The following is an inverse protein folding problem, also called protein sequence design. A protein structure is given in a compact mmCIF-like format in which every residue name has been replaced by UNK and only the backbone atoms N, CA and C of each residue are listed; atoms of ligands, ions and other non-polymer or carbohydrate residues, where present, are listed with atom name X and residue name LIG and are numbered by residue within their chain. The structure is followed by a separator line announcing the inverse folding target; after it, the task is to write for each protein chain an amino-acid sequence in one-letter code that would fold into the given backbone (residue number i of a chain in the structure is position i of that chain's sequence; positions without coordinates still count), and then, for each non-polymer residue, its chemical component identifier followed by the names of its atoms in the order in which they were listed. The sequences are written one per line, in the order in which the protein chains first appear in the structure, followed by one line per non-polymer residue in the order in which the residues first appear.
data_IF_975049496287
#
_entry.id   IF_975049496287
#
_cell.length_a   1.000
_cell.length_b   1.000
_cell.length_c   1.000
_cell.angle_alpha   90.00
_cell.angle_beta   90.00
_cell.angle_gamma   90.00
#
_symmetry.space_group_name_H-M   'P 1'
#
loop_
_entity.id
_entity.type
_entity.pdbx_description
1 polymer ?
#
# COMPACT_ATOMS: atom_id res chain seq x y z
N UNK A 1 3.96 6.07 8.16
CA UNK A 1 2.91 5.51 8.81
C UNK A 1 3.12 3.81 9.10
N UNK A 2 3.12 2.86 9.83
CA UNK A 2 2.62 1.60 9.52
C UNK A 2 1.50 0.89 10.38
N UNK A 3 1.38 -0.21 9.43
CA UNK A 3 0.27 -0.89 8.89
C UNK A 3 0.44 -2.43 9.39
N UNK A 4 -1.24 -2.99 9.47
CA UNK A 4 -1.03 -4.60 10.12
C UNK A 4 -1.54 -5.31 8.70
N UNK A 5 -1.03 -6.43 8.85
CA UNK A 5 -1.56 -7.69 7.95
C UNK A 5 -3.25 -7.90 7.70
N UNK A 6 -3.78 -7.10 8.84
CA UNK A 6 -5.42 -7.12 8.60
C UNK A 6 -6.13 -6.19 7.90
N UNK A 7 -4.71 -4.49 7.94
CA UNK A 7 -5.77 -3.51 7.15
C UNK A 7 -5.11 -4.18 5.45
N UNK A 8 -3.96 -4.80 5.14
CA UNK A 8 -3.65 -5.64 3.71
C UNK A 8 -4.59 -6.01 3.18
N UNK A 9 -5.04 -7.21 3.72
CA UNK A 9 -6.25 -7.99 3.69
C UNK A 9 -6.98 -7.60 2.95
N UNK A 10 -7.73 -6.11 3.30
CA UNK A 10 -8.35 -5.48 2.99
C UNK A 10 -8.43 -5.21 1.59
N UNK A 11 -7.50 -5.25 0.44
CA UNK A 11 -7.15 -4.06 -0.05
C UNK A 11 -7.39 -5.18 -1.40
N UNK A 12 -7.99 -4.62 -2.42
CA UNK A 12 -8.23 -5.76 -3.59
C UNK A 12 -7.97 -4.77 -4.97
N UNK A 13 -7.65 -5.90 -5.82
CA UNK A 13 -7.36 -4.59 -6.96
C UNK A 13 -8.04 -4.05 -7.90
N UNK A 14 -8.16 -3.08 -8.32
CA UNK A 14 -8.96 -1.99 -8.58
C UNK A 14 -9.63 -0.70 -7.85
N UNK A 15 -9.34 -1.25 -6.41
CA UNK A 15 -10.00 -0.07 -5.38
C UNK A 15 -9.36 1.20 -5.77
N UNK A 16 -9.83 2.25 -5.48
CA UNK A 16 -9.13 3.88 -6.01
C UNK A 16 -8.28 4.43 -4.67
N UNK A 17 -7.00 5.10 -5.33
CA UNK A 17 -6.06 5.63 -4.11
C UNK A 17 -6.56 5.73 -2.77
N UNK A 18 -8.34 6.64 -2.62
CA UNK A 18 -8.94 7.38 -1.64
C UNK A 18 -9.04 5.93 -0.15
N UNK A 19 -9.81 5.26 -1.26
CA UNK A 19 -9.88 4.04 -0.39
C UNK A 19 -9.41 3.21 0.26
N UNK A 20 -8.11 3.06 -0.73
CA UNK A 20 -6.85 2.21 -0.09
C UNK A 20 -5.56 3.09 1.27
N UNK A 21 -6.08 4.19 0.78
CA UNK A 21 -5.38 5.15 2.05
C UNK A 21 -6.53 5.48 3.34
N UNK A 22 -7.77 5.25 2.94
CA UNK A 22 -8.52 5.34 4.24
C UNK A 22 -8.21 3.95 5.26
N UNK A 23 -8.43 2.84 4.39
CA UNK A 23 -8.18 1.57 5.08
C UNK A 23 -7.20 1.06 5.73
N UNK A 24 -5.93 1.59 5.18
CA UNK A 24 -4.38 1.53 5.39
C UNK A 24 -4.23 2.91 6.64
N UNK A 25 -5.25 3.49 6.99
CA UNK A 25 -4.98 4.54 7.65
C UNK A 25 -4.20 5.92 7.34
N UNK A 26 -3.46 6.31 6.17
CA UNK A 26 -3.20 7.20 5.34
C UNK A 26 -2.36 7.08 4.00
N UNK A 27 -1.49 8.04 4.02
CA UNK A 27 -0.40 7.72 2.75
C UNK A 27 0.91 7.04 2.77
N UNK A 28 1.35 6.17 2.00
CA UNK A 28 2.19 5.53 1.75
C UNK A 28 3.60 6.45 1.79
N UNK A 29 4.82 6.07 2.22
CA UNK A 29 5.81 7.00 0.96
C UNK A 29 6.07 6.31 -0.45
N UNK A 30 5.78 7.38 -1.04
CA UNK A 30 6.24 7.21 -2.84
C UNK A 30 7.69 6.31 -2.44
N UNK A 31 8.18 5.33 -3.64
CA UNK A 31 8.93 4.63 -3.82
C UNK A 31 9.74 5.14 -5.52
N UNK A 32 8.46 5.62 -6.32
CA UNK A 32 8.18 6.04 -8.19
C UNK A 32 6.73 6.32 -8.51
N UNK A 33 7.22 7.74 -9.01
CA UNK A 33 6.41 8.23 -9.75
C UNK A 33 6.54 8.43 -11.12
N UNK A 34 4.93 8.26 -11.79
CA UNK A 34 5.34 8.29 -12.97
C UNK A 34 3.81 8.98 -13.66
N UNK A 35 3.38 9.79 -14.92
CA UNK A 35 2.65 10.29 -15.53
C UNK A 35 0.85 9.71 -14.50
N UNK A 36 1.13 8.09 -14.80
CA UNK A 36 -0.77 7.57 -14.86
C UNK A 36 0.45 6.64 -13.55
N UNK A 37 1.40 6.25 -12.94
CA UNK A 37 1.88 5.50 -12.39
C UNK A 37 2.73 5.84 -10.76
N UNK A 38 2.27 5.35 -9.72
CA UNK A 38 2.60 5.86 -8.76
C UNK A 38 3.00 4.31 -7.48
N UNK A 39 4.49 4.13 -6.73
CA UNK A 39 4.91 2.97 -6.11
C UNK A 39 4.73 3.30 -4.79
N UNK A 40 4.03 3.23 -3.79
CA UNK A 40 4.13 3.34 -2.32
C UNK A 40 4.72 1.89 -1.53
N UNK A 41 5.16 2.49 -0.42
CA UNK A 41 5.87 1.40 0.57
C UNK A 41 5.15 1.56 2.00
N UNK A 42 4.37 0.80 2.79
CA UNK A 42 4.16 1.08 3.59
C UNK A 42 4.78 0.25 4.74
N UNK A 43 5.59 0.71 6.02
CA UNK A 43 6.30 -0.05 6.84
C UNK A 43 4.95 -1.32 7.22
N UNK A 44 5.69 -1.50 7.90
CA UNK A 44 5.10 -2.69 8.39
C UNK A 44 4.60 -2.67 10.69
N UNK A 45 3.98 -2.99 11.16
CA UNK A 45 3.83 -2.64 12.39
C UNK A 45 5.14 -3.95 13.25
N UNK A 46 5.50 -4.89 12.40
CA UNK A 46 6.04 -6.34 13.08
C UNK A 46 7.15 -5.84 13.40
N UNK A 47 7.91 -4.84 13.00
CA UNK A 47 9.49 -4.07 13.32
C UNK A 47 10.32 -5.20 11.89
N UNK A 48 11.55 -5.35 12.47
CA UNK A 48 12.78 -5.84 11.05
C UNK A 48 11.96 -5.81 9.79
N UNK A 49 11.77 -4.90 9.31
CA UNK A 49 12.00 -4.34 7.81
C UNK A 49 10.66 -4.72 7.56
N UNK A 50 9.29 -5.11 8.07
CA UNK A 50 8.12 -5.63 7.53
C UNK A 50 7.72 -4.43 6.84
N UNK A 51 6.88 -4.77 5.54
CA UNK A 51 6.23 -3.39 4.78
C UNK A 51 5.20 -4.19 3.68
N UNK A 52 4.56 -3.30 3.11
CA UNK A 52 3.71 -3.63 1.77
C UNK A 52 4.45 -2.54 0.72
N UNK A 53 4.45 -3.30 -0.38
CA UNK A 53 4.21 -2.23 -2.03
C UNK A 53 3.31 -2.42 -2.66
N UNK A 54 2.80 -1.40 -3.00
CA UNK A 54 1.47 -1.17 -3.45
C UNK A 54 1.20 -0.26 -4.71
N UNK A 55 1.45 -1.00 -5.62
CA UNK A 55 1.47 0.23 -7.19
C UNK A 55 0.04 0.71 -7.55
N UNK A 56 -0.10 1.30 -7.59
CA UNK A 56 -1.03 2.29 -8.45
C UNK A 56 -0.99 2.50 -9.98
N UNK A 57 -2.45 2.42 -10.42
CA UNK A 57 -2.51 2.89 -12.26
C UNK A 57 -2.76 3.53 -12.62
N UNK A 58 -3.26 4.87 -12.86
CA UNK A 58 -4.73 5.38 -13.90
C UNK A 58 -5.46 5.67 -12.54
N UNK A 59 -5.12 5.82 -11.38
CA UNK A 59 -5.75 6.38 -9.90
C UNK A 59 -6.36 5.09 -9.12
N UNK A 60 -6.05 3.74 -10.11
CA UNK A 60 -6.61 2.63 -9.36
C UNK A 60 -5.27 1.46 -8.83
N UNK A 61 -5.72 0.91 -7.54
CA UNK A 61 -4.28 -0.42 -7.41
C UNK A 61 -4.50 -1.18 -8.62
N UNK A 62 -3.54 -1.64 -9.07
CA UNK A 62 -2.69 -2.15 -10.09
C UNK A 62 -1.98 -3.90 -9.24
N UNK A 63 -1.46 -3.56 -8.01
CA UNK A 63 -0.80 -4.78 -7.37
C UNK A 63 -0.44 -4.24 -6.49
N UNK A 64 -0.38 -5.60 -5.60
CA UNK A 64 -0.13 -5.26 -4.16
C UNK A 64 0.93 -6.58 -3.55
N UNK A 65 2.06 -6.38 -2.78
CA UNK A 65 2.73 -7.27 -2.03
C UNK A 65 3.22 -6.89 -0.65
N UNK A 66 3.32 -7.90 0.17
CA UNK A 66 3.72 -7.77 1.16
C UNK A 66 4.69 -8.88 1.84
N UNK A 67 5.66 -8.33 3.00
CA UNK A 67 6.62 -8.95 3.56
C UNK A 67 6.69 -8.72 5.44
N UNK A 68 6.67 -10.22 5.95
CA UNK A 68 6.81 -9.86 7.57
C UNK A 68 5.34 -9.02 8.07
N UNK A 69 4.07 -8.80 7.60
CA UNK A 69 3.39 -7.98 7.98
C UNK A 69 2.60 -9.01 9.04
N UNK A 70 2.34 -8.70 10.16
CA UNK A 70 1.38 -8.61 11.08
C UNK A 70 -0.02 -8.31 11.47
#
# INVERSE_FOLDING_TARGET
MLITFAQYEKLEVGMSVEDVIEILGGEGEALSEAENMVVYNYKGTAGNGANAVIAFQGGKLLTKAQSGLK
#
